data_IF_211545639828
#
_entry.id   IF_211545639828
#
_cell.length_a   1.000
_cell.length_b   1.000
_cell.length_c   1.000
_cell.angle_alpha   90.00
_cell.angle_beta   90.00
_cell.angle_gamma   90.00
#
_symmetry.space_group_name_H-M   'P 1'
#
loop_
_entity.id
_entity.type
_entity.pdbx_description
1 polymer ?
#
# COMPACT_ATOMS: atom_id res chain seq x y z
N UNK A 1 -2.29 16.24 14.87
CA UNK A 1 -2.48 15.70 13.57
C UNK A 1 -0.42 15.72 13.07
N UNK A 2 0.03 16.30 13.70
CA UNK A 2 1.82 16.50 13.67
C UNK A 2 2.54 14.71 14.39
N UNK A 3 1.70 14.55 15.36
CA UNK A 3 2.18 13.79 16.32
C UNK A 3 1.85 12.49 16.03
N UNK A 4 0.67 12.13 15.30
CA UNK A 4 0.28 10.72 14.26
C UNK A 4 1.01 10.55 13.15
N UNK A 5 1.22 11.73 12.70
CA UNK A 5 2.30 11.78 11.75
C UNK A 5 3.56 11.20 11.75
N UNK A 6 4.23 11.87 12.59
CA UNK A 6 5.37 11.29 13.54
C UNK A 6 5.31 9.85 13.99
N UNK A 7 4.40 9.10 14.46
CA UNK A 7 4.12 7.76 15.16
C UNK A 7 4.06 6.81 13.43
N UNK A 8 3.26 7.40 12.76
CA UNK A 8 3.01 6.56 11.86
C UNK A 8 4.58 6.56 10.90
N UNK A 9 5.37 7.71 11.06
CA UNK A 9 6.67 7.61 10.27
C UNK A 9 7.79 6.69 10.94
N UNK A 10 7.73 6.28 12.79
CA UNK A 10 8.16 5.58 13.48
C UNK A 10 7.50 3.85 12.90
N UNK A 11 6.40 4.02 13.33
CA UNK A 11 5.91 2.91 12.43
C UNK A 11 6.31 2.08 11.01
N UNK A 12 6.65 2.56 10.30
CA UNK A 12 7.07 2.80 8.89
C UNK A 12 8.55 2.18 9.05
N UNK A 13 9.23 2.76 9.95
CA UNK A 13 10.79 2.62 9.81
C UNK A 13 10.80 1.32 10.32
N UNK A 14 9.81 1.09 11.58
CA UNK A 14 9.79 0.21 12.65
C UNK A 14 9.69 -1.39 11.86
N UNK A 15 8.70 -1.20 11.07
CA UNK A 15 8.04 -2.04 10.16
C UNK A 15 9.20 -2.72 9.26
N UNK A 16 9.79 -1.97 8.18
CA UNK A 16 10.92 -2.48 7.47
C UNK A 16 12.11 -2.60 7.98
N UNK A 17 12.25 -2.12 9.43
CA UNK A 17 13.66 -2.68 10.05
C UNK A 17 13.24 -4.49 10.64
N UNK A 18 12.10 -4.92 11.23
CA UNK A 18 11.44 -5.56 11.61
C UNK A 18 11.20 -6.52 11.02
N UNK A 19 10.88 -6.35 9.65
CA UNK A 19 10.51 -7.40 8.58
C UNK A 19 9.20 -8.06 9.25
N UNK A 20 8.10 -7.96 10.26
CA UNK A 20 7.06 -8.80 10.49
C UNK A 20 5.53 -8.09 10.68
N UNK A 21 5.40 -9.06 9.35
CA UNK A 21 4.04 -8.85 8.70
C UNK A 21 2.61 -8.65 9.88
N UNK A 22 3.35 -9.40 11.16
CA UNK A 22 1.96 -9.25 12.08
C UNK A 22 2.10 -8.30 13.16
N UNK A 23 2.41 -7.35 12.79
CA UNK A 23 2.59 -5.82 13.39
C UNK A 23 1.43 -5.21 12.89
N UNK A 24 0.99 -5.64 11.79
CA UNK A 24 -0.06 -5.18 11.31
C UNK A 24 -1.85 -5.26 12.24
N UNK A 25 -1.51 -5.88 13.64
CA UNK A 25 -2.64 -6.12 14.47
C UNK A 25 -2.51 -5.03 15.35
N UNK A 26 -0.97 -4.67 15.52
CA UNK A 26 -1.04 -3.64 16.49
C UNK A 26 -0.60 -2.40 16.02
N UNK A 27 -0.55 -2.16 14.00
CA UNK A 27 -0.91 -0.75 14.09
C UNK A 27 -1.82 -0.18 13.85
N UNK A 28 -2.86 -1.32 13.52
CA UNK A 28 -4.53 -0.70 12.78
C UNK A 28 -5.42 -0.93 14.04
N UNK A 29 -4.81 -1.22 15.56
CA UNK A 29 -5.44 -1.62 16.64
C UNK A 29 -5.09 -0.35 17.21
N UNK A 30 -3.89 0.27 17.31
CA UNK A 30 -3.62 1.55 18.35
C UNK A 30 -3.67 2.95 17.11
N UNK A 31 -3.43 3.32 15.67
CA UNK A 31 -3.94 3.84 15.18
C UNK A 31 -5.84 4.14 14.90
N UNK A 32 -5.63 5.46 15.23
CA UNK A 32 -6.88 6.03 14.75
C UNK A 32 -7.54 5.70 13.37
N UNK A 33 -8.62 5.32 12.97
CA UNK A 33 -9.53 4.97 11.77
C UNK A 33 -9.03 5.61 11.11
N UNK A 34 -9.10 6.95 11.18
CA UNK A 34 -9.08 8.34 10.14
C UNK A 34 -7.71 8.34 9.57
N UNK A 35 -7.04 7.45 10.23
CA UNK A 35 -5.75 7.60 9.72
C UNK A 35 -4.77 6.55 9.02
N UNK A 36 -5.98 5.44 9.07
CA UNK A 36 -5.59 4.21 8.15
C UNK A 36 -4.71 4.19 6.88
N UNK A 37 -5.23 5.04 5.98
CA UNK A 37 -5.79 5.30 4.84
C UNK A 37 -3.69 6.01 4.86
N UNK A 38 -3.23 6.65 5.74
CA UNK A 38 -2.20 7.19 5.63
C UNK A 38 -1.07 6.32 5.98
N UNK A 39 -1.28 5.43 6.71
CA UNK A 39 -0.20 4.16 7.11
C UNK A 39 0.00 2.93 6.13
N UNK A 40 -1.23 2.83 5.06
CA UNK A 40 -1.35 2.31 4.28
C UNK A 40 -0.43 3.17 2.96
N UNK A 41 -0.79 4.27 2.86
CA UNK A 41 -0.16 4.86 1.42
C UNK A 41 1.51 5.05 1.72
N UNK A 42 1.90 5.27 2.90
CA UNK A 42 2.88 5.21 3.61
C UNK A 42 4.15 4.01 3.19
N UNK A 43 3.23 2.87 3.98
CA UNK A 43 4.11 1.48 3.26
C UNK A 43 4.60 1.40 1.98
N UNK A 44 3.00 1.41 1.07
CA UNK A 44 2.75 1.27 -0.37
C UNK A 44 4.10 1.99 -1.19
N UNK A 45 3.71 3.58 -0.77
CA UNK A 45 4.61 4.06 -1.57
C UNK A 45 6.16 3.81 -1.21
N UNK A 46 6.73 3.83 0.28
CA UNK A 46 8.49 3.27 0.46
C UNK A 46 8.46 2.08 -0.43
N UNK A 47 7.57 0.98 -0.40
CA UNK A 47 7.81 -0.14 -1.40
C UNK A 47 7.80 -0.29 -2.61
N UNK A 48 7.02 0.59 -3.33
CA UNK A 48 6.59 0.83 -4.63
C UNK A 48 7.91 1.15 -5.28
N UNK A 49 8.76 2.14 -4.40
CA UNK A 49 10.13 2.61 -4.84
C UNK A 49 11.71 1.84 -4.98
N UNK A 50 11.31 0.92 -4.00
CA UNK A 50 12.33 0.05 -3.17
C UNK A 50 12.38 -0.92 -4.35
N UNK A 51 12.51 -2.38 -3.83
CA UNK A 51 12.57 -3.20 -4.22
C UNK A 51 11.21 -4.38 -4.03
N UNK A 52 11.59 -5.33 -4.87
CA UNK A 52 10.36 -6.78 -4.98
C UNK A 52 10.39 -7.43 -3.62
N UNK A 53 11.56 -7.17 -2.75
CA UNK A 53 11.50 -7.90 -1.49
C UNK A 53 10.26 -6.87 0.02
N UNK A 54 10.28 -5.66 -0.73
CA UNK A 54 9.52 -5.36 0.12
C UNK A 54 8.26 -4.84 -0.24
N UNK A 55 7.94 -4.80 -1.42
CA UNK A 55 6.00 -5.33 -2.13
C UNK A 55 6.07 -5.96 -1.72
N UNK A 56 6.42 -7.65 -1.51
CA UNK A 56 6.31 -8.50 -0.82
C UNK A 56 5.61 -8.67 0.71
N UNK A 57 6.99 -8.01 1.27
CA UNK A 57 7.06 -7.65 2.49
C UNK A 57 5.44 -7.03 3.56
N UNK A 58 5.15 -6.08 2.22
CA UNK A 58 3.68 -4.78 2.45
C UNK A 58 2.87 -5.74 2.11
N UNK A 59 2.69 -6.49 0.78
CA UNK A 59 2.28 -7.34 0.62
C UNK A 59 1.37 -8.07 1.44
N UNK A 60 2.49 -9.24 2.05
CA UNK A 60 1.75 -9.65 3.29
C UNK A 60 1.28 -8.83 4.65
N UNK A 61 1.76 -7.90 5.03
CA UNK A 61 1.28 -7.04 5.82
C UNK A 61 -0.95 -6.83 5.78
N UNK A 62 -0.71 -6.35 4.23
CA UNK A 62 -2.19 -5.68 3.90
C UNK A 62 -2.75 -7.20 4.26
N UNK A 63 -2.37 -8.02 3.26
CA UNK A 63 -3.12 -9.36 3.11
C UNK A 63 -3.41 -9.99 4.68
N UNK A 64 -2.46 -9.60 5.79
CA UNK A 64 -3.22 -10.06 7.10
C UNK A 64 -4.13 -8.65 7.69
N UNK A 65 -3.40 -7.60 7.28
CA UNK A 65 -5.10 -6.60 7.44
C UNK A 65 -6.33 -6.88 6.82
N UNK A 66 -6.36 -7.34 5.34
CA UNK A 66 -7.42 -7.32 4.56
C UNK A 66 -8.24 -8.82 5.80
N UNK A 67 -7.73 -9.67 5.41
CA UNK A 67 -8.05 -11.62 6.09
C UNK A 67 -8.77 -11.08 7.56
N UNK A 68 -8.28 -10.41 8.46
CA UNK A 68 -8.51 -9.97 9.65
C UNK A 68 -9.36 -9.34 10.07
N UNK A 69 -10.09 -8.64 9.23
CA UNK A 69 -10.60 -7.15 9.21
C UNK A 69 -10.09 -6.04 10.14
N UNK A 70 -8.88 -5.57 10.02
CA UNK A 70 -8.14 -4.89 11.09
C UNK A 70 -8.08 -3.39 10.58
N UNK A 71 -8.61 -3.10 8.92
CA UNK A 71 -9.08 -2.29 9.09
C UNK A 71 -9.98 -2.11 7.39
N UNK A 72 -10.67 -0.99 7.75
CA UNK A 72 -11.68 -1.11 6.78
C UNK A 72 -11.11 -0.93 5.11
N UNK A 73 -11.52 -2.06 4.13
CA UNK A 73 -11.24 -1.71 3.10
C UNK A 73 -11.57 -0.40 1.98
N UNK A 74 -12.43 0.49 2.50
CA UNK A 74 -12.05 1.94 2.08
C UNK A 74 -11.09 2.99 2.55
N UNK A 75 -10.05 2.61 3.12
CA UNK A 75 -8.93 2.65 3.78
C UNK A 75 -7.99 2.47 3.49
N UNK A 76 -7.95 1.32 2.94
CA UNK A 76 -6.48 0.59 2.30
C UNK A 76 -7.00 1.25 0.72
N UNK A 77 -8.21 0.94 0.33
CA UNK A 77 -8.47 1.76 -1.14
C UNK A 77 -7.72 3.27 -1.48
N UNK A 78 -8.06 4.00 -0.31
CA UNK A 78 -7.51 5.31 -0.15
C UNK A 78 -6.05 5.19 -0.11
N UNK A 79 -5.91 4.32 0.32
CA UNK A 79 -3.92 4.67 0.89
C UNK A 79 -3.34 4.34 -0.76
N UNK A 80 -4.26 3.26 -1.42
CA UNK A 80 -3.29 3.19 -2.82
C UNK A 80 -3.85 3.96 -3.57
N UNK A 81 -4.79 4.68 -4.08
CA UNK A 81 -5.04 6.35 -4.68
C UNK A 81 -4.42 6.98 -4.41
N UNK A 82 -4.07 7.46 -3.05
CA UNK A 82 -2.78 8.24 -3.56
C UNK A 82 -1.63 8.06 -3.70
N UNK A 83 -1.14 6.56 -3.66
CA UNK A 83 0.48 5.89 -4.35
C UNK A 83 0.38 6.04 -5.90
N UNK A 84 -0.95 5.57 -6.30
CA UNK A 84 -1.31 5.94 -7.98
C UNK A 84 -1.14 6.76 -8.54
N UNK A 85 -1.53 7.59 -8.01
CA UNK A 85 -1.28 9.48 -8.54
C UNK A 85 0.04 9.91 -8.33
N UNK A 86 1.10 9.44 -8.24
CA UNK A 86 2.47 9.24 -8.75
C UNK A 86 3.18 7.97 -9.36
N UNK A 87 2.45 7.17 -9.75
CA UNK A 87 3.32 6.17 -10.45
C UNK A 87 3.61 6.23 -11.43
N UNK A 88 2.74 7.24 -12.35
CA UNK A 88 3.92 7.16 -13.69
C UNK A 88 4.69 8.07 -13.49
N UNK A 89 5.29 8.99 -12.74
CA UNK A 89 6.48 9.59 -12.25
C UNK A 89 7.20 8.85 -11.90
N UNK A 90 7.10 7.66 -10.58
CA UNK A 90 8.22 6.92 -9.59
C UNK A 90 8.53 5.55 -11.07
N UNK A 91 7.24 5.40 -11.81
CA UNK A 91 8.12 4.58 -12.84
C UNK A 91 9.02 5.07 -14.15
N UNK A 92 9.54 6.14 -14.31
CA UNK A 92 10.60 6.43 -14.56
C UNK A 92 11.53 6.43 -14.36
N UNK A 93 11.81 6.47 -13.15
CA UNK A 93 13.02 6.33 -12.54
C UNK A 93 13.74 4.48 -11.85
N UNK A 94 12.14 4.14 -11.68
CA UNK A 94 12.19 2.80 -11.23
C UNK A 94 10.34 2.16 -12.62
N UNK A 95 11.07 1.33 -13.33
CA UNK A 95 10.06 0.83 -14.20
C UNK A 95 9.41 -0.79 -13.64
N UNK A 96 9.81 -1.20 -13.02
CA UNK A 96 9.26 -1.92 -11.97
C UNK A 96 8.25 -1.86 -10.73
N UNK A 97 8.10 -0.02 -10.53
CA UNK A 97 7.17 -0.18 -10.10
C UNK A 97 6.29 -0.73 -9.98
N UNK A 98 5.25 -0.72 -11.02
CA UNK A 98 3.92 -1.13 -11.43
C UNK A 98 3.57 -2.53 -11.10
N UNK A 99 4.65 -3.36 -11.39
CA UNK A 99 4.52 -4.72 -10.52
C UNK A 99 4.78 -4.52 -9.49
N UNK A 100 5.76 -4.16 -8.76
CA UNK A 100 5.42 -4.00 -7.39
C UNK A 100 4.50 -2.97 -6.61
N UNK A 101 3.54 -2.36 -7.12
CA UNK A 101 2.35 -1.99 -6.72
C UNK A 101 1.40 -2.81 -6.88
N UNK A 102 1.13 -3.72 -8.09
CA UNK A 102 0.12 -4.79 -8.80
C UNK A 102 0.41 -5.73 -7.28
N UNK A 103 1.71 -6.45 -7.17
CA UNK A 103 1.87 -7.40 -5.63
C UNK A 103 1.78 -6.65 -4.29
N UNK A 104 1.25 -5.60 -4.22
CA UNK A 104 0.55 -5.06 -3.07
C UNK A 104 -0.67 -5.53 -2.96
N UNK A 105 -1.14 -4.77 -4.05
CA UNK A 105 -2.78 -4.68 -4.61
C UNK A 105 -3.22 -6.64 -4.46
N UNK A 106 -2.54 -7.26 -5.08
CA UNK A 106 -3.01 -8.82 -4.89
C UNK A 106 -2.97 -9.15 -3.18
N UNK A 107 -1.75 -8.43 -2.41
CA UNK A 107 -2.19 -9.10 -1.23
C UNK A 107 -3.39 -8.83 -0.51
N UNK A 108 -4.32 -7.23 -0.71
CA UNK A 108 -5.36 -7.05 -0.58
C UNK A 108 -6.42 -7.54 -0.78
N UNK A 109 -6.21 -8.41 -1.94
CA UNK A 109 -7.62 -8.88 -2.75
C UNK A 109 -8.40 -8.08 -3.19
N UNK A 110 -8.35 -6.94 -3.85
CA UNK A 110 -9.44 -5.60 -3.76
C UNK A 110 -9.97 -6.43 -5.09
N UNK A 111 -11.37 -6.31 -5.17
CA UNK A 111 -12.51 -6.67 -6.10
C UNK A 111 -12.25 -5.76 -7.09
N UNK A 112 -13.20 -5.74 -7.90
CA UNK A 112 -13.19 -5.37 -10.00
C UNK A 112 -12.91 -3.83 -9.98
N UNK A 113 -13.81 -3.30 -8.96
CA UNK A 113 -14.48 -1.99 -8.58
C UNK A 113 -13.11 -1.06 -7.90
N UNK A 114 -12.74 -2.15 -7.09
CA UNK A 114 -11.18 -1.21 -6.26
C UNK A 114 -10.38 -1.23 -7.23
N UNK A 115 -9.81 -2.19 -8.32
CA UNK A 115 -9.08 -2.30 -8.82
C UNK A 115 -8.89 -1.36 -9.98
N UNK A 116 -9.68 -1.17 -10.45
CA UNK A 116 -9.99 0.39 -11.51
C UNK A 116 -10.07 1.20 -11.10
N UNK A 117 -10.65 1.34 -10.04
CA UNK A 117 -10.62 2.82 -9.46
C UNK A 117 -9.34 3.34 -9.08
N UNK A 118 -8.54 2.88 -8.26
CA UNK A 118 -6.83 2.63 -8.36
C UNK A 118 -5.91 2.66 -9.31
N UNK A 119 -6.27 1.50 -10.97
CA UNK A 119 -5.80 2.32 -11.64
C UNK A 119 -5.86 3.42 -12.39
N UNK A 120 -7.22 3.62 -12.64
CA UNK A 120 -7.62 4.84 -13.04
C UNK A 120 -6.50 6.32 -12.69
N UNK A 121 -5.95 6.15 -11.64
CA UNK A 121 -5.15 7.96 -11.35
C UNK A 121 -3.35 7.63 -11.83
N UNK A 122 -3.31 6.63 -12.76
CA UNK A 122 -2.41 6.30 -13.37
C UNK A 122 -3.22 6.01 -14.53
N UNK A 123 -2.33 7.36 -15.70
CA UNK A 123 -2.78 8.02 -17.02
C UNK A 123 -1.64 6.47 -17.81
N UNK A 124 -0.08 6.44 -17.76
CA UNK A 124 0.66 6.05 -18.54
C UNK A 124 0.59 4.24 -18.06
N UNK A 125 0.70 3.59 -16.43
CA UNK A 125 0.83 2.49 -16.34
C UNK A 125 -0.44 2.06 -15.93
N UNK A 126 -1.77 2.76 -15.60
CA UNK A 126 -3.15 1.96 -15.26
C UNK A 126 -3.68 0.63 -16.02
N UNK A 127 -3.06 1.00 -17.13
CA UNK A 127 -3.52 0.01 -18.46
C UNK A 127 -2.91 -1.77 -17.86
N UNK A 128 -1.39 -1.39 -17.43
CA UNK A 128 -0.53 -2.43 -17.44
C UNK A 128 -0.94 -2.85 -15.80
N UNK A 129 -1.23 -1.68 -14.83
CA UNK A 129 -1.58 -2.22 -13.39
C UNK A 129 -2.41 -3.52 -13.80
N UNK A 130 -4.02 -2.89 -14.20
CA UNK A 130 -5.18 -4.17 -14.63
C UNK A 130 -4.58 -5.14 -15.50
N UNK A 131 -3.56 -5.13 -16.40
CA UNK A 131 -3.10 -6.46 -16.76
C UNK A 131 -2.63 -7.37 -15.99
N UNK A 132 -1.62 -6.45 -14.87
CA UNK A 132 -0.86 -7.72 -13.83
C UNK A 132 -2.12 -7.95 -13.12
N UNK A 133 -3.27 -7.29 -12.69
CA UNK A 133 -4.17 -8.15 -11.55
C UNK A 133 -4.92 -8.82 -12.04
N UNK A 134 -5.65 -9.06 -13.30
CA UNK A 134 -5.76 -9.71 -13.94
C UNK A 134 -6.05 -11.48 -13.44
#
# INVERSE_FOLDING_TARGET
EEEVKTWISEDVKEFFALRNPVKAEVYFAELPLNHHHSLVNKLVGRAMESKEAEATLVSDFLQRAASKQLCLILALEEGFLGVCEVLDDIAIDAPNATERLAVMMKGVGFGEEQRRSIASKSCINGKKLLALLS
#
